data_IF_472846267773
#
_entry.id   IF_472846267773
#
_cell.length_a   1.000
_cell.length_b   1.000
_cell.length_c   1.000
_cell.angle_alpha   90.00
_cell.angle_beta   90.00
_cell.angle_gamma   90.00
#
_symmetry.space_group_name_H-M   'P 1'
#
loop_
_entity.id
_entity.type
_entity.pdbx_description
1 polymer ?
#
# COMPACT_ATOMS: atom_id res chain seq x y z
N UNK A 1 17.06 24.80 16.50
CA UNK A 1 16.94 23.21 16.57
C UNK A 1 18.41 22.51 16.24
N UNK A 2 19.39 22.39 17.47
CA UNK A 2 20.31 22.28 17.15
C UNK A 2 20.39 20.50 18.34
N UNK A 3 19.58 20.28 18.42
CA UNK A 3 20.08 18.99 19.46
C UNK A 3 19.94 17.45 18.60
N UNK A 4 19.94 17.31 17.41
CA UNK A 4 19.98 16.35 16.97
C UNK A 4 20.69 16.59 15.55
N UNK A 5 21.87 15.84 15.36
CA UNK A 5 22.78 15.94 14.32
C UNK A 5 22.36 16.00 12.51
N UNK A 6 21.00 15.26 12.44
CA UNK A 6 20.44 15.22 10.98
C UNK A 6 19.07 15.15 11.12
N UNK A 7 18.14 15.81 10.27
CA UNK A 7 16.40 15.10 10.06
C UNK A 7 15.95 13.71 10.81
N UNK A 8 16.75 13.05 9.87
CA UNK A 8 16.51 11.72 10.18
C UNK A 8 17.12 11.20 11.77
N UNK A 9 17.68 11.45 12.85
CA UNK A 9 18.13 11.72 14.35
C UNK A 9 16.59 12.03 14.64
N UNK A 10 16.47 13.58 14.12
CA UNK A 10 15.11 14.37 14.47
C UNK A 10 13.90 13.47 15.02
N UNK A 11 13.14 12.78 13.68
CA UNK A 11 12.22 12.54 13.46
C UNK A 11 12.35 10.78 14.52
N UNK A 12 13.62 10.42 14.86
CA UNK A 12 13.68 9.23 15.54
C UNK A 12 13.59 9.34 16.66
N UNK A 13 14.21 10.20 17.20
CA UNK A 13 14.33 11.37 18.92
C UNK A 13 13.14 11.95 18.82
N UNK A 14 12.37 12.63 18.11
CA UNK A 14 10.63 12.72 18.08
C UNK A 14 9.83 11.80 18.56
N UNK A 15 10.13 10.63 17.85
CA UNK A 15 9.24 9.06 18.04
C UNK A 15 9.88 8.70 19.12
N UNK A 16 11.09 8.46 19.77
CA UNK A 16 11.22 7.96 21.20
C UNK A 16 10.47 9.18 22.22
N UNK A 17 10.62 10.17 22.22
CA UNK A 17 10.18 11.01 23.23
C UNK A 17 8.78 11.22 23.05
N UNK A 18 7.72 11.00 21.98
CA UNK A 18 6.75 11.26 22.04
C UNK A 18 5.80 9.64 22.62
N UNK A 19 6.53 8.62 22.69
CA UNK A 19 6.48 7.36 23.16
C UNK A 19 6.66 7.16 24.52
N UNK A 20 7.60 7.70 24.92
CA UNK A 20 8.01 8.01 26.36
C UNK A 20 6.78 8.72 27.01
N UNK A 21 6.24 9.81 26.39
CA UNK A 21 5.36 10.91 26.80
C UNK A 21 4.07 9.79 27.21
N UNK A 22 2.82 9.44 25.86
CA UNK A 22 2.45 8.35 25.92
C UNK A 22 2.48 7.53 26.72
N UNK A 23 3.76 6.67 27.08
CA UNK A 23 3.60 6.17 28.56
C UNK A 23 3.20 6.56 29.83
N UNK A 24 3.64 7.71 29.83
CA UNK A 24 3.68 8.56 30.84
C UNK A 24 2.58 8.92 31.27
N UNK A 25 1.57 9.25 30.42
CA UNK A 25 0.19 9.64 30.78
C UNK A 25 -0.76 8.50 30.52
N UNK A 26 -0.23 7.18 30.48
CA UNK A 26 -0.59 5.66 30.83
C UNK A 26 -1.46 5.48 29.71
N UNK A 27 -1.09 6.45 28.36
CA UNK A 27 -2.02 6.22 27.33
C UNK A 27 -1.79 4.63 26.27
N UNK A 28 -2.86 3.91 26.17
CA UNK A 28 -2.18 2.22 25.74
C UNK A 28 -1.95 2.89 23.77
N UNK A 29 -0.57 2.10 23.94
CA UNK A 29 -0.05 2.40 22.42
C UNK A 29 -0.71 0.78 21.99
N UNK A 30 -1.53 0.52 20.97
CA UNK A 30 -1.93 -0.52 20.07
C UNK A 30 -1.30 -0.75 19.48
N UNK A 31 -0.65 0.22 17.95
CA UNK A 31 0.00 -0.32 17.12
C UNK A 31 0.10 1.27 16.43
N UNK A 32 1.32 1.16 16.58
CA UNK A 32 2.09 2.53 15.50
C UNK A 32 1.81 2.60 13.92
N UNK A 33 1.94 3.16 13.41
CA UNK A 33 1.85 3.46 11.68
C UNK A 33 2.99 4.72 11.63
N UNK A 34 4.30 4.22 10.95
CA UNK A 34 5.20 5.17 10.46
C UNK A 34 5.27 5.07 8.46
N UNK A 35 6.54 6.39 8.52
CA UNK A 35 7.06 5.96 7.15
C UNK A 35 7.92 4.27 7.39
N UNK A 36 8.86 4.50 5.88
CA UNK A 36 9.48 3.15 5.74
C UNK A 36 11.14 4.08 6.11
N UNK A 37 10.79 4.43 7.62
CA UNK A 37 12.71 5.18 7.63
C UNK A 37 12.98 3.79 8.43
N UNK A 38 14.52 3.60 7.82
CA UNK A 38 15.24 2.50 8.68
C UNK A 38 15.52 2.89 9.91
N UNK A 39 16.14 3.96 10.46
CA UNK A 39 15.98 3.61 11.60
C UNK A 39 15.13 3.74 12.81
N UNK A 40 13.67 4.32 12.76
CA UNK A 40 12.71 4.25 13.11
C UNK A 40 12.10 2.38 12.95
N UNK A 41 12.12 2.20 12.33
CA UNK A 41 11.70 0.48 11.84
C UNK A 41 12.91 -0.44 12.79
N UNK A 42 14.25 0.26 12.70
CA UNK A 42 15.04 -1.04 13.91
C UNK A 42 14.63 -0.37 15.36
N UNK A 43 14.32 0.70 15.59
CA UNK A 43 13.98 0.98 16.81
C UNK A 43 12.79 0.18 17.22
N UNK A 44 11.38 0.89 16.54
CA UNK A 44 10.16 0.03 16.77
C UNK A 44 10.24 -1.33 16.73
N UNK A 45 11.47 -2.08 15.99
CA UNK A 45 11.19 -3.87 15.79
C UNK A 45 11.95 -4.49 17.61
N UNK A 46 12.81 -3.38 17.69
CA UNK A 46 13.53 -3.67 19.14
C UNK A 46 12.54 -3.56 20.22
N UNK A 47 11.39 -2.72 20.23
CA UNK A 47 9.73 -2.90 21.26
C UNK A 47 9.05 -3.73 20.81
N UNK A 48 8.42 -3.98 19.37
CA UNK A 48 7.73 -4.50 18.72
C UNK A 48 7.49 -5.87 19.42
N UNK A 49 8.72 -6.62 20.25
CA UNK A 49 8.73 -7.96 20.52
C UNK A 49 8.65 -7.74 22.01
N UNK A 50 7.70 -6.69 22.68
CA UNK A 50 7.33 -6.57 24.29
C UNK A 50 6.25 -5.75 24.10
N UNK A 51 5.51 -4.76 23.00
CA UNK A 51 4.40 -3.91 23.68
C UNK A 51 3.50 -3.66 22.34
N UNK A 52 3.99 -3.72 21.05
CA UNK A 52 2.77 -3.45 20.13
C UNK A 52 2.92 -3.90 18.89
N UNK A 53 2.28 -4.28 18.08
CA UNK A 53 2.65 -4.58 16.46
C UNK A 53 2.63 -3.10 15.54
N UNK A 54 3.91 -2.89 14.77
CA UNK A 54 3.90 -1.85 14.04
C UNK A 54 3.79 -1.77 12.52
N UNK A 55 3.39 -0.99 12.11
CA UNK A 55 2.72 -1.13 10.49
C UNK A 55 3.38 -0.07 9.57
N UNK A 56 3.28 0.15 8.47
CA UNK A 56 3.56 1.04 7.47
C UNK A 56 2.58 1.76 6.90
N UNK A 57 2.78 3.27 6.91
CA UNK A 57 1.71 3.99 6.35
C UNK A 57 1.51 3.56 4.77
N UNK A 58 0.07 2.92 4.20
CA UNK A 58 -0.44 2.41 3.03
C UNK A 58 -0.18 3.97 1.99
N UNK A 59 -0.33 4.88 2.48
CA UNK A 59 -0.39 5.79 1.77
C UNK A 59 1.14 6.21 0.81
N UNK A 60 2.09 5.64 1.21
CA UNK A 60 3.76 5.48 0.88
C UNK A 60 3.29 4.60 -0.68
N UNK A 61 2.63 3.27 -0.58
CA UNK A 61 2.69 2.85 -1.52
C UNK A 61 1.77 3.04 -2.67
N UNK A 62 0.59 3.88 -2.08
CA UNK A 62 -0.73 3.96 -2.88
C UNK A 62 0.06 5.10 -3.94
N UNK A 63 1.06 6.23 -3.32
CA UNK A 63 1.72 7.55 -3.56
C UNK A 63 2.68 6.90 -4.80
N UNK A 64 3.42 5.83 -4.64
CA UNK A 64 4.56 5.10 -5.07
C UNK A 64 3.93 4.73 -6.50
N UNK A 65 3.07 3.65 -6.51
CA UNK A 65 2.22 2.98 -7.52
C UNK A 65 1.43 4.18 -8.46
N UNK A 66 0.68 5.36 -7.98
CA UNK A 66 0.29 6.17 -8.80
C UNK A 66 0.68 6.69 -9.59
N UNK A 67 2.14 7.51 -9.08
CA UNK A 67 3.53 7.87 -9.67
C UNK A 67 3.65 6.58 -10.95
N UNK A 68 3.95 5.58 -10.77
CA UNK A 68 4.39 4.54 -11.45
C UNK A 68 3.44 4.64 -12.87
N UNK A 69 1.87 4.89 -12.41
CA UNK A 69 0.69 4.55 -13.10
C UNK A 69 1.34 5.35 -14.32
N UNK A 70 1.44 6.81 -13.43
CA UNK A 70 1.28 8.24 -13.97
C UNK A 70 2.15 8.30 -15.71
N UNK A 71 3.46 7.74 -15.30
CA UNK A 71 4.55 7.33 -16.01
C UNK A 71 4.38 6.46 -16.93
N UNK A 72 3.81 5.50 -16.53
CA UNK A 72 3.13 4.41 -17.57
C UNK A 72 2.38 5.16 -18.94
N UNK A 73 1.50 5.54 -18.31
CA UNK A 73 1.03 6.74 -19.04
C UNK A 73 1.02 7.72 -20.50
N UNK A 74 2.20 7.83 -19.73
CA UNK A 74 2.88 8.73 -20.79
C UNK A 74 3.78 7.86 -22.44
N UNK A 75 3.46 6.34 -22.06
CA UNK A 75 4.11 5.94 -23.13
C UNK A 75 2.70 5.30 -24.34
N UNK A 76 3.35 5.44 -25.44
CA UNK A 76 2.40 5.49 -26.44
C UNK A 76 1.41 4.65 -26.51
N UNK A 77 1.64 3.21 -25.92
CA UNK A 77 0.82 2.25 -26.31
C UNK A 77 0.37 1.63 -24.61
N UNK A 78 0.52 2.28 -23.12
CA UNK A 78 0.02 2.82 -22.15
C UNK A 78 -1.06 3.51 -21.92
N UNK A 79 -1.54 4.56 -22.59
CA UNK A 79 -2.26 5.49 -22.07
C UNK A 79 -3.63 4.79 -21.53
N UNK A 80 -4.18 4.01 -21.78
CA UNK A 80 -5.49 4.23 -21.30
C UNK A 80 -5.14 2.92 -19.82
N UNK A 81 -3.90 2.61 -18.99
CA UNK A 81 -3.92 2.59 -18.08
C UNK A 81 -4.40 3.62 -17.40
N UNK A 82 -4.18 4.86 -17.58
CA UNK A 82 -4.65 5.98 -16.69
C UNK A 82 -6.00 6.07 -15.65
N UNK A 83 -6.49 5.69 -16.69
CA UNK A 83 -8.17 5.22 -16.46
C UNK A 83 -8.21 4.62 -15.63
N UNK A 84 -7.92 3.52 -15.15
CA UNK A 84 -7.51 2.77 -13.56
C UNK A 84 -6.81 3.09 -12.78
N UNK A 85 -6.07 4.43 -12.55
CA UNK A 85 -5.13 4.88 -11.72
C UNK A 85 -6.00 4.83 -10.46
N UNK A 86 -7.45 5.45 -10.27
CA UNK A 86 -8.60 5.84 -9.34
C UNK A 86 -8.52 4.68 -8.49
N UNK A 87 -9.40 3.42 -9.35
CA UNK A 87 -9.50 2.23 -9.20
C UNK A 87 -8.59 1.27 -8.25
N UNK A 88 -7.15 1.64 -8.98
CA UNK A 88 -6.18 0.64 -8.08
C UNK A 88 -5.88 1.15 -7.12
N UNK A 89 -5.42 2.77 -6.44
CA UNK A 89 -5.54 2.90 -5.53
C UNK A 89 -6.14 3.37 -4.53
N UNK A 90 -7.63 3.13 -4.67
CA UNK A 90 -9.02 3.06 -3.92
C UNK A 90 -8.92 1.41 -3.69
N UNK A 91 -8.76 0.36 -4.48
CA UNK A 91 -7.98 -0.93 -3.97
C UNK A 91 -7.17 -1.26 -2.99
N UNK A 92 -5.96 -0.69 -3.21
CA UNK A 92 -4.67 -0.41 -2.41
C UNK A 92 -5.02 -0.14 -0.80
N UNK A 93 -6.13 1.02 -0.83
CA UNK A 93 -6.62 1.13 0.74
C UNK A 93 -7.65 0.35 1.28
N UNK A 94 -8.61 -0.57 -0.17
CA UNK A 94 -9.74 -1.46 0.50
C UNK A 94 -8.68 -2.77 0.93
N UNK A 95 -7.51 -3.14 0.14
CA UNK A 95 -6.78 -4.15 1.09
C UNK A 95 -6.39 -3.67 2.10
N UNK A 96 -5.63 -2.82 2.36
CA UNK A 96 -4.81 -2.49 3.60
C UNK A 96 -6.02 -2.96 4.61
N UNK A 97 -6.97 -2.08 4.67
CA UNK A 97 -8.44 -2.21 5.41
C UNK A 97 -8.90 -3.85 5.77
N UNK A 98 -9.53 -4.52 4.72
CA UNK A 98 -9.92 -5.68 4.25
C UNK A 98 -9.46 -6.46 4.58
N UNK A 99 -8.04 -6.96 4.84
CA UNK A 99 -7.15 -8.04 4.98
C UNK A 99 -7.07 -8.50 6.47
N UNK A 100 -7.22 -8.30 7.16
CA UNK A 100 -7.10 -8.20 8.54
C UNK A 100 -5.22 -8.77 9.04
N UNK A 101 -4.25 -7.77 8.55
CA UNK A 101 -2.84 -8.02 8.00
C UNK A 101 -2.65 -9.62 7.81
N UNK A 102 -3.63 -10.54 7.22
CA UNK A 102 -3.15 -11.94 6.65
C UNK A 102 -2.40 -11.60 5.22
N UNK A 103 -0.75 -12.23 5.01
CA UNK A 103 -0.50 -11.67 4.23
C UNK A 103 -0.33 -12.62 2.64
N UNK A 104 -1.11 -13.56 3.28
CA UNK A 104 -1.79 -14.23 1.84
C UNK A 104 -3.01 -13.54 1.22
N UNK A 105 -4.00 -13.04 2.41
CA UNK A 105 -4.91 -12.43 1.62
C UNK A 105 -4.67 -10.96 0.88
N UNK A 106 -3.73 -10.61 1.66
CA UNK A 106 -3.14 -9.16 1.17
C UNK A 106 -3.01 -9.84 -0.28
N UNK A 107 -1.79 -10.45 -0.56
CA UNK A 107 -1.05 -11.17 -2.19
C UNK A 107 -2.66 -11.72 -2.80
N UNK A 108 -3.54 -12.18 -2.40
CA UNK A 108 -4.18 -12.53 -3.63
C UNK A 108 -5.39 -11.52 -3.87
N UNK A 109 -5.28 -10.31 -2.56
CA UNK A 109 -6.01 -9.14 -3.86
C UNK A 109 -5.35 -8.61 -4.29
N UNK A 110 -4.11 -8.30 -4.10
CA UNK A 110 -3.13 -7.90 -5.35
C UNK A 110 -3.12 -8.43 -6.53
N UNK A 111 -3.21 -9.78 -6.41
CA UNK A 111 -3.14 -10.50 -7.85
C UNK A 111 -4.71 -9.88 -8.49
N UNK A 112 -5.50 -9.83 -7.12
CA UNK A 112 -7.10 -9.58 -8.31
C UNK A 112 -6.74 -8.19 -8.55
N UNK A 113 -6.63 -7.58 -8.29
CA UNK A 113 -6.10 -5.98 -8.60
C UNK A 113 -5.25 -6.29 -10.17
N UNK A 114 -4.61 -7.02 -10.84
CA UNK A 114 -3.72 -7.33 -11.79
C UNK A 114 -5.26 -7.96 -12.91
N UNK A 115 -5.70 -9.12 -12.36
CA UNK A 115 -6.73 -9.79 -13.09
C UNK A 115 -7.75 -8.95 -13.25
N UNK A 116 -8.41 -7.98 -12.48
CA UNK A 116 -9.74 -7.49 -12.64
C UNK A 116 -9.16 -6.13 -14.00
N UNK A 117 -8.36 -5.54 -13.92
CA UNK A 117 -8.17 -4.41 -14.66
C UNK A 117 -7.89 -5.33 -16.34
N UNK A 118 -8.05 -6.28 -16.37
CA UNK A 118 -8.27 -7.15 -17.83
C UNK A 118 -9.18 -7.97 -17.97
N UNK A 119 -10.46 -7.78 -17.13
CA UNK A 119 -11.80 -8.32 -17.27
C UNK A 119 -11.22 -9.92 -16.72
N UNK A 120 -10.66 -9.66 -15.66
CA UNK A 120 -10.33 -11.40 -15.18
C UNK A 120 -11.05 -11.61 -13.84
N UNK A 121 -12.12 -11.71 -13.56
CA UNK A 121 -12.67 -11.83 -12.04
C UNK A 121 -12.93 -13.01 -11.28
N UNK A 122 -12.17 -13.86 -11.56
CA UNK A 122 -11.79 -15.37 -10.97
C UNK A 122 -10.20 -15.19 -11.05
N UNK A 123 -9.62 -16.65 -10.29
CA UNK A 123 -8.47 -17.14 -9.90
C UNK A 123 -7.67 -16.34 -9.25
N UNK A 124 -7.69 -15.60 -8.18
CA UNK A 124 -6.82 -14.75 -7.41
C UNK A 124 -6.09 -15.37 -6.71
N UNK A 125 -6.76 -16.63 -5.91
CA UNK A 125 -5.79 -17.21 -5.19
C UNK A 125 -6.77 -18.16 -4.09
N UNK A 126 -6.11 -18.66 -3.22
CA UNK A 126 -6.77 -19.32 -2.21
C UNK A 126 -7.70 -18.86 -1.54
N UNK A 127 -7.79 -17.23 -0.96
CA UNK A 127 -8.32 -16.37 0.08
C UNK A 127 -9.05 -15.50 -0.62
N UNK A 128 -8.79 -14.86 -1.79
CA UNK A 128 -9.50 -14.51 -2.60
C UNK A 128 -9.66 -14.94 -3.79
N UNK A 129 -10.99 -15.35 -3.81
CA UNK A 129 -10.71 -16.59 -5.18
C UNK A 129 -11.62 -15.39 -6.49
N UNK A 130 -12.22 -14.51 -6.45
CA UNK A 130 -13.27 -13.65 -7.45
C UNK A 130 -13.34 -12.38 -6.84
N UNK A 131 -13.71 -11.09 -7.41
CA UNK A 131 -13.63 -10.10 -7.15
C UNK A 131 -14.77 -9.82 -6.39
N UNK A 132 -15.05 -9.27 -5.84
CA UNK A 132 -16.13 -8.90 -4.40
C UNK A 132 -17.16 -7.27 -4.65
N UNK A 133 -17.39 -7.90 -5.74
CA UNK A 133 -18.63 -7.00 -6.18
C UNK A 133 -19.71 -8.44 -7.57
N UNK A 134 -20.77 -7.75 -7.65
CA UNK A 134 -21.68 -8.09 -8.79
C UNK A 134 -21.18 -7.78 -9.80
N UNK A 135 -21.57 -8.60 -11.22
CA UNK A 135 -21.09 -8.51 -12.51
C UNK A 135 -21.35 -7.29 -13.15
N UNK A 136 -20.45 -6.51 -13.43
CA UNK A 136 -19.94 -5.48 -13.89
C UNK A 136 -21.01 -4.78 -15.52
N UNK A 137 -22.10 -3.82 -15.14
CA UNK A 137 -22.77 -4.18 -16.29
C UNK A 137 -21.69 -2.99 -17.47
N UNK A 138 -21.81 -3.83 -18.62
CA UNK A 138 -21.31 -3.90 -20.01
C UNK A 138 -21.87 -2.14 -20.30
N UNK A 139 -22.88 -1.69 -20.30
CA UNK A 139 -23.47 0.20 -20.34
C UNK A 139 -22.85 0.56 -19.25
N UNK A 140 -22.60 0.25 -18.20
CA UNK A 140 -22.12 1.27 -16.88
C UNK A 140 -20.61 1.17 -16.84
N UNK A 141 -19.83 0.50 -17.39
CA UNK A 141 -18.26 0.24 -17.45
C UNK A 141 -17.55 1.86 -18.51
N UNK A 142 -17.10 3.04 -17.81
CA UNK A 142 -16.37 3.93 -18.54
C UNK A 142 -14.91 3.49 -18.87
N UNK A 143 -14.23 1.99 -18.59
CA UNK A 143 -12.68 1.70 -18.57
C UNK A 143 -12.62 1.16 -19.50
N UNK A 144 -11.46 1.07 -20.68
CA UNK A 144 -11.24 -0.12 -21.44
C UNK A 144 -10.91 -0.87 -20.71
N UNK A 145 -10.88 -2.09 -20.89
CA UNK A 145 -10.09 -3.33 -19.84
C UNK A 145 -8.35 -3.23 -20.90
N UNK A 146 -7.81 -3.76 -20.18
CA UNK A 146 -6.30 -3.63 -20.42
C UNK A 146 -6.11 -4.86 -20.78
N UNK A 147 -4.85 -4.93 -21.74
CA UNK A 147 -4.53 -5.95 -22.30
C UNK A 147 -3.16 -6.50 -21.86
N UNK A 148 -3.00 -7.80 -21.93
CA UNK A 148 -1.50 -8.17 -21.12
C UNK A 148 -0.38 -7.40 -21.69
N UNK A 149 0.55 -6.52 -21.81
CA UNK A 149 1.71 -6.37 -22.22
C UNK A 149 2.89 -6.94 -22.54
N UNK A 150 3.46 -6.96 -23.97
CA UNK A 150 5.00 -7.27 -23.88
C UNK A 150 5.56 -6.28 -23.54
N UNK A 151 5.33 -4.89 -22.77
CA UNK A 151 6.34 -4.43 -22.61
C UNK A 151 7.18 -4.37 -21.27
N UNK A 152 8.18 -4.77 -21.62
CA UNK A 152 9.69 -5.08 -20.41
C UNK A 152 10.25 -3.89 -19.77
N UNK A 153 10.09 -3.64 -18.97
CA UNK A 153 10.38 -2.55 -17.62
C UNK A 153 11.63 -2.79 -17.82
N UNK A 154 12.89 -2.13 -18.13
CA UNK A 154 13.91 -1.93 -17.79
C UNK A 154 14.63 -2.07 -16.87
N UNK A 155 14.89 -3.05 -15.99
CA UNK A 155 15.26 -2.41 -14.78
C UNK A 155 16.32 -1.72 -14.51
N UNK A 156 15.99 -0.65 -13.82
CA UNK A 156 16.74 -0.03 -13.35
C UNK A 156 18.06 -0.29 -12.39
#
# INVERSE_FOLDING_TARGET
>A
SNETASSCHMELEGLKRGLSQLMTWRIPISAPVTDRHRQIQSFLQSLQVKQFRHYFDVWNVAKAIGKDITKLATKLLCKEVAQWKRSIINQIYWIAKSSNVNADMIHDKWRGIINHVQNVHTGHGKYFTTCAHPPIDAQSHDKVWLTPGIYKLKKK
#
